data_IF_704417511825
#
_entry.id   IF_704417511825
#
_cell.length_a   1.000
_cell.length_b   1.000
_cell.length_c   1.000
_cell.angle_alpha   90.00
_cell.angle_beta   90.00
_cell.angle_gamma   90.00
#
_symmetry.space_group_name_H-M   'P 1'
#
loop_
_entity.id
_entity.type
_entity.pdbx_description
1 polymer ?
#
# COMPACT_ATOMS: atom_id res chain seq x y z
N UNK A 1 -15.46 -30.01 21.87
CA UNK A 1 -14.38 -29.21 22.27
C UNK A 1 -14.47 -27.30 22.18
N UNK A 2 -14.64 -26.56 22.73
CA UNK A 2 -14.73 -25.38 22.60
C UNK A 2 -14.00 -24.77 22.11
N UNK A 3 -14.14 -23.76 20.80
CA UNK A 3 -12.91 -22.96 20.73
C UNK A 3 -13.46 -21.82 21.48
N UNK A 4 -12.15 -21.46 22.29
CA UNK A 4 -12.34 -20.89 23.60
C UNK A 4 -10.75 -19.72 23.13
N UNK A 5 -10.66 -18.80 21.80
CA UNK A 5 -10.29 -17.99 21.56
C UNK A 5 -11.22 -16.60 21.19
N UNK A 6 -12.00 -15.99 21.85
CA UNK A 6 -12.47 -14.72 21.91
C UNK A 6 -12.09 -14.04 23.46
N UNK A 7 -11.64 -13.18 23.16
CA UNK A 7 -11.61 -12.30 24.08
C UNK A 7 -13.07 -11.91 24.56
N UNK A 8 -13.44 -12.02 25.52
CA UNK A 8 -14.68 -11.73 26.32
C UNK A 8 -14.50 -10.23 26.46
N UNK A 9 -13.52 -9.52 26.44
CA UNK A 9 -13.46 -8.14 26.95
C UNK A 9 -14.55 -7.41 25.66
N UNK A 10 -15.23 -6.52 26.15
CA UNK A 10 -15.52 -5.44 25.00
C UNK A 10 -14.93 -4.10 24.53
N UNK A 11 -13.78 -4.23 25.82
CA UNK A 11 -12.74 -2.78 25.36
C UNK A 11 -11.71 -3.98 24.54
N UNK A 12 -11.66 -4.63 24.40
CA UNK A 12 -10.97 -5.36 23.12
C UNK A 12 -11.28 -4.91 21.36
N UNK A 13 -12.22 -4.91 21.33
CA UNK A 13 -13.28 -4.59 19.96
C UNK A 13 -13.33 -3.13 19.84
N UNK A 14 -13.55 -2.24 20.90
CA UNK A 14 -13.23 -0.97 20.83
C UNK A 14 -11.94 -0.20 20.42
N UNK A 15 -11.01 -0.68 20.54
CA UNK A 15 -9.59 -0.31 19.88
C UNK A 15 -10.02 -0.47 18.73
N UNK A 16 -10.17 -1.61 18.13
CA UNK A 16 -10.28 -2.14 16.38
C UNK A 16 -11.25 -0.72 15.36
N UNK A 17 -11.90 -0.40 16.48
CA UNK A 17 -13.11 0.72 15.85
C UNK A 17 -13.19 2.32 15.95
N UNK A 18 -11.69 2.77 16.27
CA UNK A 18 -11.08 4.01 16.27
C UNK A 18 -11.23 4.17 14.26
N UNK A 19 -12.16 5.00 13.60
CA UNK A 19 -12.36 5.59 12.69
C UNK A 19 -11.39 6.51 12.85
N UNK A 20 -9.95 6.72 12.10
CA UNK A 20 -9.28 6.81 11.73
C UNK A 20 -9.29 7.75 10.13
N UNK A 21 -10.72 8.35 10.16
CA UNK A 21 -10.48 9.42 8.91
C UNK A 21 -9.11 9.84 8.22
N UNK A 22 -8.84 8.66 8.15
CA UNK A 22 -7.40 8.83 6.98
C UNK A 22 -8.15 9.20 6.09
N UNK A 23 -7.45 10.68 5.41
CA UNK A 23 -8.09 11.40 4.20
C UNK A 23 -7.04 10.71 3.09
N UNK A 24 -6.92 10.66 2.10
CA UNK A 24 -6.36 10.53 1.04
C UNK A 24 -5.10 11.87 0.88
N UNK A 25 -5.05 12.88 1.34
CA UNK A 25 -4.36 14.07 1.22
C UNK A 25 -3.47 13.74 2.20
N UNK A 26 -4.22 13.08 3.73
CA UNK A 26 -3.08 12.59 4.72
C UNK A 26 -1.85 11.80 4.72
N UNK A 27 -2.16 10.68 3.06
CA UNK A 27 -1.39 9.67 2.72
C UNK A 27 -0.31 11.03 1.70
N UNK A 28 -0.32 11.95 1.13
CA UNK A 28 0.43 12.58 0.34
C UNK A 28 1.59 13.72 1.15
N UNK A 29 0.46 13.91 2.24
CA UNK A 29 0.98 15.10 2.98
C UNK A 29 2.55 14.39 3.94
N UNK A 30 1.64 13.37 4.56
CA UNK A 30 2.98 12.50 5.43
C UNK A 30 4.43 11.77 4.24
N UNK A 31 4.19 11.93 3.20
CA UNK A 31 4.90 11.85 1.67
C UNK A 31 6.07 12.78 1.40
N UNK A 32 5.50 14.16 1.32
CA UNK A 32 5.93 15.22 1.67
C UNK A 32 6.93 15.49 2.74
N UNK A 33 6.21 15.05 3.71
CA UNK A 33 7.01 14.85 5.26
C UNK A 33 8.28 14.60 5.34
N UNK A 34 8.54 13.30 4.55
CA UNK A 34 9.39 12.34 4.38
C UNK A 34 10.52 12.62 4.74
N UNK A 35 11.25 13.69 4.25
CA UNK A 35 12.75 14.53 4.99
C UNK A 35 12.20 15.75 5.19
N UNK A 36 13.17 16.42 6.53
CA UNK A 36 13.10 17.59 6.84
C UNK A 36 13.57 18.84 5.73
N UNK A 37 13.62 19.70 5.95
CA UNK A 37 14.65 20.54 4.99
C UNK A 37 15.86 20.46 5.75
N UNK A 38 16.75 20.40 7.29
CA UNK A 38 17.73 20.52 7.70
C UNK A 38 18.25 18.95 7.45
N UNK A 39 17.31 18.19 7.53
CA UNK A 39 17.94 16.66 7.10
C UNK A 39 18.24 16.35 5.37
N UNK A 40 17.22 17.13 4.53
CA UNK A 40 17.57 17.21 2.91
C UNK A 40 19.02 18.03 3.25
N UNK A 41 19.74 18.70 3.55
CA UNK A 41 20.59 19.43 3.49
C UNK A 41 21.97 18.46 3.93
N UNK A 42 21.76 17.91 5.06
CA UNK A 42 22.41 16.86 5.55
C UNK A 42 22.47 15.89 4.79
N UNK A 43 21.98 15.04 4.40
CA UNK A 43 21.67 14.15 2.80
C UNK A 43 21.93 14.04 1.72
N UNK A 44 22.04 15.97 1.42
CA UNK A 44 22.57 16.37 0.06
C UNK A 44 24.19 16.62 0.20
N UNK A 45 24.59 17.19 1.35
CA UNK A 45 25.97 17.42 1.54
C UNK A 45 26.55 16.39 1.63
N UNK A 46 26.23 14.33 2.23
CA UNK A 46 26.93 13.99 2.48
C UNK A 46 27.22 13.20 1.30
N UNK A 47 25.74 12.89 0.16
CA UNK A 47 26.00 12.58 -0.87
C UNK A 47 26.84 13.00 -2.24
N UNK A 48 27.08 14.47 -2.28
CA UNK A 48 28.00 15.43 -2.75
C UNK A 48 29.35 14.83 -2.49
N UNK A 49 29.82 14.97 -1.06
CA UNK A 49 31.38 14.42 -0.86
C UNK A 49 31.37 13.04 -1.29
N UNK A 50 30.84 12.38 -1.47
CA UNK A 50 31.28 11.09 -1.59
C UNK A 50 31.30 9.96 -2.59
N UNK A 51 32.16 9.39 -3.04
CA UNK A 51 31.93 8.52 -4.15
C UNK A 51 30.58 7.31 -4.27
N UNK A 52 29.68 7.76 -4.93
CA UNK A 52 29.00 6.35 -4.43
C UNK A 52 28.94 5.23 -5.52
N UNK A 53 30.23 5.20 -6.92
CA UNK A 53 30.27 4.28 -7.48
C UNK A 53 31.20 3.04 -7.02
N UNK A 54 31.86 3.11 -5.66
CA UNK A 54 32.54 2.23 -4.80
C UNK A 54 31.84 1.61 -3.80
N UNK A 55 30.30 1.26 -3.50
CA UNK A 55 29.85 0.64 -2.41
C UNK A 55 29.06 -0.29 -3.77
N UNK A 56 29.13 -1.66 -2.63
CA UNK A 56 28.68 -2.71 -3.37
C UNK A 56 27.27 -3.16 -2.26
N UNK A 57 27.33 -2.74 -0.91
CA UNK A 57 26.59 -2.65 0.02
C UNK A 57 25.77 -1.64 0.87
N UNK A 58 24.68 -1.44 0.82
CA UNK A 58 24.37 -0.51 1.80
C UNK A 58 25.13 -0.26 2.96
N UNK A 59 25.67 -1.32 3.88
CA UNK A 59 26.02 -1.33 5.50
C UNK A 59 27.45 -0.44 5.17
N UNK A 60 28.24 -1.01 4.24
CA UNK A 60 29.24 0.21 3.70
C UNK A 60 29.07 1.43 3.63
N UNK A 61 28.42 1.83 2.75
CA UNK A 61 27.54 3.08 2.58
C UNK A 61 27.46 3.97 4.14
N UNK A 62 26.21 2.66 5.14
CA UNK A 62 26.18 3.72 6.29
C UNK A 62 27.36 3.93 7.28
N UNK A 63 28.73 2.60 6.86
CA UNK A 63 29.55 3.32 7.80
C UNK A 63 30.56 4.51 7.29
N UNK A 64 30.28 4.09 5.99
CA UNK A 64 31.29 6.01 5.55
C UNK A 64 30.81 6.87 6.03
N UNK A 65 29.27 7.06 6.05
CA UNK A 65 28.91 8.22 6.34
C UNK A 65 28.36 8.74 7.69
N UNK A 66 29.02 7.79 8.71
CA UNK A 66 28.79 7.54 10.60
C UNK A 66 29.23 9.19 11.08
N UNK A 67 30.81 9.30 10.12
CA UNK A 67 31.21 10.49 10.79
C UNK A 67 30.93 11.90 10.61
N UNK A 68 30.31 11.80 9.68
CA UNK A 68 29.10 12.91 8.86
C UNK A 68 27.96 13.25 10.03
N UNK A 69 27.30 11.78 9.94
CA UNK A 69 26.00 12.20 10.63
C UNK A 69 26.27 12.49 12.10
N UNK A 70 27.28 11.90 12.65
CA UNK A 70 27.38 11.86 13.61
C UNK A 70 28.04 13.83 14.21
N UNK A 71 28.72 14.28 13.37
CA UNK A 71 28.98 15.62 13.46
C UNK A 71 28.01 16.42 13.35
N UNK A 72 26.84 15.92 12.27
CA UNK A 72 25.37 16.97 11.95
C UNK A 72 24.47 16.92 13.10
N UNK A 73 24.76 16.27 14.41
CA UNK A 73 24.38 16.06 15.91
C UNK A 73 23.14 15.70 15.28
N UNK A 74 22.75 14.52 14.51
CA UNK A 74 21.48 14.29 13.81
C UNK A 74 21.61 12.84 15.06
N UNK A 75 20.33 12.45 15.91
CA UNK A 75 20.34 11.33 16.77
C UNK A 75 19.85 10.26 16.25
N UNK A 76 19.55 9.92 14.96
CA UNK A 76 18.78 8.90 14.38
C UNK A 76 19.87 8.45 13.15
N UNK A 77 20.42 7.70 12.59
CA UNK A 77 20.55 7.34 11.28
C UNK A 77 19.34 7.82 10.31
N UNK A 78 19.95 7.84 9.22
CA UNK A 78 18.98 8.12 8.08
C UNK A 78 18.17 7.08 7.60
N UNK A 79 16.98 7.06 7.33
CA UNK A 79 16.18 5.53 6.59
C UNK A 79 16.57 5.98 4.82
N UNK A 80 16.68 4.52 4.69
CA UNK A 80 17.00 4.24 3.10
C UNK A 80 15.87 5.20 2.31
N UNK A 81 14.71 5.16 2.50
CA UNK A 81 13.24 6.21 1.91
C UNK A 81 13.91 7.30 1.58
N UNK A 82 14.38 7.99 3.59
CA UNK A 82 15.18 9.47 3.14
C UNK A 82 16.22 9.80 1.65
N UNK A 83 17.22 8.63 2.28
CA UNK A 83 18.58 9.09 1.52
C UNK A 83 17.88 9.19 -0.48
N UNK A 84 17.46 7.74 -0.63
CA UNK A 84 16.75 8.04 -1.95
C UNK A 84 15.98 8.83 -2.20
N UNK A 85 15.11 9.90 -1.92
CA UNK A 85 14.33 10.30 -1.99
C UNK A 85 15.08 12.05 -2.05
N UNK A 86 16.20 12.25 -1.33
CA UNK A 86 17.03 13.26 -1.61
C UNK A 86 18.26 12.66 -2.86
N UNK A 87 18.45 11.93 -2.88
CA UNK A 87 19.41 11.10 -4.21
C UNK A 87 18.76 11.36 -5.64
N UNK A 88 17.42 11.10 -5.80
CA UNK A 88 16.34 10.68 -6.53
C UNK A 88 16.05 12.73 -7.19
N UNK A 89 16.15 13.37 -5.91
CA UNK A 89 16.02 15.04 -6.02
C UNK A 89 17.22 15.58 -6.48
N UNK A 90 18.45 15.01 -6.14
CA UNK A 90 19.81 15.88 -6.97
C UNK A 90 19.76 15.16 -8.28
N UNK A 91 19.46 14.19 -8.63
CA UNK A 91 20.05 13.85 -9.98
C UNK A 91 18.97 14.14 -10.86
N UNK A 92 17.39 14.60 -10.26
CA UNK A 92 16.64 15.34 -11.49
C UNK A 92 17.00 16.26 -11.64
N UNK A 93 17.45 17.09 -10.57
CA UNK A 93 18.37 18.51 -10.39
C UNK A 93 19.59 18.55 -11.72
N UNK A 94 20.34 17.67 -11.91
CA UNK A 94 21.20 18.20 -12.61
C UNK A 94 22.64 18.21 -11.70
N UNK A 95 22.05 17.56 -9.99
CA UNK A 95 23.02 18.22 -8.85
C UNK A 95 24.32 16.84 -8.96
N UNK A 96 23.90 15.99 -9.42
CA UNK A 96 24.75 14.22 -8.83
C UNK A 96 24.15 13.72 -10.37
N UNK A 97 25.08 12.94 -10.77
CA UNK A 97 25.31 12.03 -11.68
C UNK A 97 24.34 10.53 -11.41
N UNK A 98 23.19 10.19 -11.87
CA UNK A 98 23.30 8.62 -11.86
C UNK A 98 23.59 7.32 -11.23
N UNK A 99 23.72 6.64 -10.56
CA UNK A 99 24.25 6.08 -10.20
C UNK A 99 23.96 4.86 -10.24
N UNK A 100 23.51 3.92 -10.86
CA UNK A 100 22.20 2.91 -11.17
C UNK A 100 22.86 1.69 -9.85
N UNK A 101 23.54 1.32 -9.93
CA UNK A 101 24.17 0.23 -8.66
C UNK A 101 23.54 1.23 -7.14
N UNK A 102 24.42 2.59 -6.81
CA UNK A 102 23.75 2.82 -5.75
C UNK A 102 22.68 3.15 -5.19
N UNK A 103 21.28 3.50 -6.69
CA UNK A 103 20.02 3.85 -6.35
C UNK A 103 19.65 1.93 -6.04
N UNK A 104 20.23 0.97 -6.77
CA UNK A 104 19.57 -0.14 -6.30
C UNK A 104 19.49 -0.45 -4.59
N UNK A 105 21.29 -0.39 -3.79
CA UNK A 105 21.36 -0.36 -2.48
C UNK A 105 20.15 0.41 -1.72
N UNK A 106 19.41 1.44 -2.06
CA UNK A 106 18.65 2.13 -1.19
C UNK A 106 17.10 1.65 -1.68
N UNK A 107 16.99 0.88 -2.30
CA UNK A 107 15.84 0.06 -2.90
C UNK A 107 15.60 -0.98 -1.47
N UNK A 108 14.16 -0.58 -0.53
CA UNK A 108 13.90 -1.18 0.50
C UNK A 108 13.30 -3.03 -0.13
N UNK A 109 13.65 -3.75 0.57
CA UNK A 109 13.11 -5.30 -0.21
C UNK A 109 13.27 -5.32 -1.43
N UNK A 110 14.20 -4.95 -2.15
CA UNK A 110 14.00 -5.18 -3.82
C UNK A 110 13.94 -6.25 -4.56
N UNK A 111 13.56 -7.33 -3.92
CA UNK A 111 12.96 -8.73 -3.85
C UNK A 111 11.14 -8.44 -4.93
N UNK A 112 10.89 -7.31 -3.66
CA UNK A 112 9.42 -7.72 -4.28
C UNK A 112 9.21 -7.07 -5.21
N UNK A 113 9.52 -6.04 -6.28
CA UNK A 113 9.39 -5.73 -7.51
C UNK A 113 10.85 -6.81 -8.49
N UNK A 114 11.29 -7.54 -8.02
CA UNK A 114 12.14 -8.49 -8.82
C UNK A 114 11.35 -9.40 -10.43
N UNK A 115 9.90 -9.51 -10.21
CA UNK A 115 9.20 -9.87 -11.03
C UNK A 115 9.33 -8.42 -12.48
N UNK A 116 9.40 -7.17 -11.93
CA UNK A 116 8.65 -6.04 -12.77
C UNK A 116 7.31 -5.86 -12.61
N UNK A 117 6.65 -6.99 -11.43
CA UNK A 117 5.04 -6.56 -10.89
C UNK A 117 5.21 -6.43 -9.63
N UNK A 118 4.42 -5.23 -8.98
CA UNK A 118 3.90 -5.07 -7.49
C UNK A 118 2.84 -5.22 -7.37
N UNK A 119 3.33 -6.34 -6.53
CA UNK A 119 1.72 -6.92 -5.83
C UNK A 119 1.22 -6.23 -4.34
N UNK A 120 -0.10 -5.29 -5.10
CA UNK A 120 -1.05 -4.63 -3.59
C UNK A 120 -2.08 -5.27 -3.07
N UNK A 121 -2.17 -6.15 -1.80
CA UNK A 121 -3.34 -6.85 -1.44
C UNK A 121 -3.74 -5.69 -0.77
N UNK A 122 -5.56 -5.69 -0.86
CA UNK A 122 -6.23 -5.04 0.00
C UNK A 122 -7.42 -6.04 0.65
N UNK A 123 -7.81 -5.46 1.33
CA UNK A 123 -9.36 -6.53 2.02
C UNK A 123 -10.58 -5.82 1.52
N UNK A 124 -11.54 -6.62 1.54
CA UNK A 124 -13.20 -6.49 1.23
C UNK A 124 -13.30 -5.94 2.88
N UNK A 125 -14.57 -5.11 2.45
CA UNK A 125 -15.19 -4.96 4.41
C UNK A 125 -15.95 -5.51 5.14
N UNK A 126 -15.63 -5.75 6.06
CA UNK A 126 -16.37 -6.19 7.13
C UNK A 126 -18.14 -5.83 6.95
N UNK A 127 -18.31 -4.41 6.54
CA UNK A 127 -19.17 -3.70 6.18
C UNK A 127 -19.38 -2.74 4.73
N UNK A 128 -20.02 -3.88 4.20
CA UNK A 128 -20.37 -3.36 2.77
C UNK A 128 -21.18 -2.20 2.52
N UNK A 129 -20.74 -1.30 1.81
CA UNK A 129 -21.85 -0.52 1.77
C UNK A 129 -22.61 -0.90 0.47
N UNK A 130 -23.95 -0.96 0.28
CA UNK A 130 -24.78 -1.20 -0.15
C UNK A 130 -26.15 -0.43 -0.77
N UNK A 131 -26.36 0.34 -1.61
CA UNK A 131 -26.90 1.69 -1.52
C UNK A 131 -27.07 2.49 -0.50
N UNK A 132 -26.03 3.24 -0.50
CA UNK A 132 -25.89 3.94 0.58
C UNK A 132 -26.08 3.17 2.23
N UNK A 133 -26.10 2.01 2.56
CA UNK A 133 -26.33 1.46 3.36
C UNK A 133 -25.29 0.70 3.89
N UNK A 134 -24.67 0.88 5.33
CA UNK A 134 -23.50 -0.40 5.61
C UNK A 134 -24.06 -1.25 5.81
N UNK A 135 -24.10 -2.73 5.34
CA UNK A 135 -24.48 -4.29 5.99
C UNK A 135 -23.16 -5.13 6.29
N UNK A 136 -23.76 -5.71 7.66
CA UNK A 136 -22.46 -6.74 8.15
C UNK A 136 -22.54 -7.46 7.10
N UNK A 137 -21.21 -8.06 6.63
CA UNK A 137 -21.04 -8.82 5.85
C UNK A 137 -21.26 -9.85 6.17
N UNK A 138 -21.84 -11.37 5.45
CA UNK A 138 -22.11 -12.27 5.82
C UNK A 138 -21.58 -13.62 4.61
N UNK A 139 -20.67 -14.15 5.04
CA UNK A 139 -19.82 -15.74 4.10
C UNK A 139 -21.10 -16.50 4.25
N UNK A 140 -22.00 -16.93 3.19
CA UNK A 140 -22.94 -18.00 2.76
C UNK A 140 -22.58 -19.14 3.47
N UNK A 141 -21.28 -19.20 3.81
CA UNK A 141 -20.89 -20.95 4.03
C UNK A 141 -19.85 -20.53 5.76
N UNK A 142 -20.40 -21.58 6.65
CA UNK A 142 -19.57 -21.32 7.71
C UNK A 142 -18.68 -22.52 8.04
N UNK A 143 -17.75 -22.51 7.68
CA UNK A 143 -16.51 -23.63 7.39
C UNK A 143 -15.81 -23.47 8.69
N UNK A 144 -15.10 -24.53 9.03
CA UNK A 144 -15.12 -24.92 10.32
C UNK A 144 -13.50 -24.19 10.50
N UNK A 145 -12.85 -24.65 9.94
CA UNK A 145 -11.53 -23.77 9.97
C UNK A 145 -11.59 -22.27 9.68
N UNK A 146 -12.53 -21.56 9.31
CA UNK A 146 -12.45 -19.96 8.60
C UNK A 146 -12.64 -19.41 10.40
N UNK A 147 -11.51 -18.09 10.29
CA UNK A 147 -11.72 -17.74 12.00
C UNK A 147 -13.10 -16.56 11.29
N UNK A 148 -13.61 -16.38 12.17
CA UNK A 148 -14.88 -15.17 12.24
C UNK A 148 -14.77 -14.20 13.45
N UNK A 149 -13.33 -13.56 13.61
CA UNK A 149 -13.50 -12.33 14.39
C UNK A 149 -14.80 -11.09 14.25
N UNK A 150 -15.07 -10.59 14.88
CA UNK A 150 -15.79 -9.62 15.26
C UNK A 150 -15.20 -8.13 14.28
N UNK A 151 -15.73 -7.56 13.32
CA UNK A 151 -15.53 -6.60 12.92
C UNK A 151 -13.88 -6.69 12.32
N UNK A 152 -13.95 -8.27 11.57
CA UNK A 152 -12.44 -8.03 10.61
C UNK A 152 -13.77 -8.94 9.47
N UNK A 153 -12.93 -8.81 8.24
CA UNK A 153 -13.36 -10.12 7.38
C UNK A 153 -13.41 -11.32 7.50
N UNK A 154 -14.16 -12.23 7.03
CA UNK A 154 -14.29 -13.41 7.40
C UNK A 154 -12.98 -13.92 6.81
N UNK A 155 -12.22 -14.91 7.15
CA UNK A 155 -11.14 -16.23 7.07
C UNK A 155 -10.23 -15.03 7.39
N UNK A 156 -10.35 -13.78 8.01
CA UNK A 156 -8.73 -12.62 8.50
C UNK A 156 -8.84 -12.44 10.19
N UNK A 157 -7.54 -12.57 10.58
CA UNK A 157 -7.23 -11.80 12.02
C UNK A 157 -7.31 -10.69 12.29
N UNK A 158 -7.34 -9.67 13.42
CA UNK A 158 -6.79 -8.50 13.76
C UNK A 158 -5.55 -7.55 13.27
N UNK A 159 -4.91 -8.97 13.68
CA UNK A 159 -3.41 -8.69 13.87
C UNK A 159 -2.41 -8.79 12.59
N UNK A 160 -2.62 -9.31 11.78
CA UNK A 160 -2.48 -9.81 10.33
C UNK A 160 -2.25 -8.32 9.37
N UNK A 161 -0.69 -8.40 9.09
CA UNK A 161 0.09 -6.70 8.47
C UNK A 161 -1.08 -6.57 7.34
N UNK A 162 -1.71 -7.31 6.47
CA UNK A 162 -2.81 -7.08 5.36
C UNK A 162 -3.98 -6.27 6.16
N UNK A 163 -4.62 -6.68 7.31
CA UNK A 163 -5.74 -6.35 7.83
C UNK A 163 -5.12 -5.35 8.74
N UNK A 164 -3.97 -5.32 9.57
CA UNK A 164 -4.04 -4.18 9.60
C UNK A 164 -4.07 -2.59 9.04
N UNK A 165 -3.54 -2.48 8.04
CA UNK A 165 -3.14 -1.58 6.80
C UNK A 165 -5.24 -1.26 6.60
N UNK A 166 -6.01 -2.65 6.33
CA UNK A 166 -7.27 -2.42 6.11
C UNK A 166 -8.16 -1.82 7.06
N UNK A 167 -7.99 -1.59 8.24
CA UNK A 167 -8.28 -1.08 9.29
C UNK A 167 -8.13 0.22 9.35
N UNK A 168 -6.81 0.21 9.21
CA UNK A 168 -6.59 1.97 9.36
C UNK A 168 -6.90 3.06 8.10
N UNK A 169 -7.18 2.31 7.15
CA UNK A 169 -8.08 2.93 5.80
C UNK A 169 -9.13 2.27 5.91
N UNK A 170 -10.54 2.11 7.25
CA UNK A 170 -11.57 1.53 7.05
C UNK A 170 -11.93 1.02 6.14
N UNK A 171 -10.94 0.16 5.73
CA UNK A 171 -11.59 -0.86 4.31
C UNK A 171 -12.03 -0.42 2.73
N UNK A 172 -11.60 0.84 2.57
CA UNK A 172 -11.47 1.67 1.76
C UNK A 172 -10.50 1.60 0.96
N UNK A 173 -10.85 1.33 -0.20
CA UNK A 173 -10.38 0.43 -1.76
C UNK A 173 -9.18 1.54 -1.99
N UNK A 174 -9.89 3.02 -2.14
CA UNK A 174 -9.03 3.90 -2.68
C UNK A 174 -7.66 4.35 -1.86
N UNK A 175 -8.61 4.30 -0.22
CA UNK A 175 -7.25 4.39 0.59
C UNK A 175 -6.36 3.10 0.76
N UNK A 176 -6.52 2.52 1.12
CA UNK A 176 -6.01 1.09 0.87
C UNK A 176 -4.82 0.96 -0.06
N UNK A 177 -5.05 0.78 -1.75
CA UNK A 177 -4.44 1.15 -2.86
C UNK A 177 -3.22 2.49 -2.48
N UNK A 178 -3.92 3.10 -2.53
CA UNK A 178 -3.09 4.56 -2.45
C UNK A 178 -1.68 4.32 -1.33
N UNK A 179 -2.65 4.10 0.07
CA UNK A 179 -1.32 3.98 1.27
C UNK A 179 -0.17 3.06 0.78
N UNK A 180 -1.01 1.93 0.11
CA UNK A 180 0.44 0.60 -0.41
C UNK A 180 1.03 0.99 -1.13
N UNK A 181 0.47 2.18 -2.29
CA UNK A 181 1.44 2.16 -3.40
C UNK A 181 2.33 3.31 -3.05
N UNK A 182 2.15 4.38 -2.46
CA UNK A 182 2.83 5.41 -1.62
C UNK A 182 3.60 4.97 -0.88
N UNK A 183 3.40 3.72 -0.18
CA UNK A 183 4.69 2.91 0.68
C UNK A 183 5.24 2.26 -0.27
N UNK A 184 5.23 1.68 -1.77
CA UNK A 184 6.24 0.71 -2.11
C UNK A 184 7.21 2.15 -2.76
N UNK A 185 6.49 3.52 -3.60
CA UNK A 185 7.06 4.01 -3.80
C UNK A 185 8.19 5.06 -3.24
N UNK A 186 7.87 5.02 -1.84
CA UNK A 186 8.36 6.05 -1.13
C UNK A 186 10.07 4.67 -0.99
N UNK A 187 10.14 3.50 -0.61
CA UNK A 187 10.87 2.54 -0.54
C UNK A 187 11.58 1.98 -2.07
N UNK A 188 11.14 3.13 -3.06
CA UNK A 188 12.12 2.80 -4.46
C UNK A 188 11.36 2.17 -5.20
N UNK A 189 10.47 1.45 -5.31
CA UNK A 189 9.84 0.71 -6.02
C UNK A 189 9.05 1.39 -7.47
N UNK A 190 9.02 1.12 -8.71
CA UNK A 190 8.41 1.58 -9.58
C UNK A 190 7.19 0.86 -9.87
N UNK A 191 5.72 1.74 -9.28
CA UNK A 191 4.38 1.64 -9.17
C UNK A 191 4.18 1.89 -10.52
N UNK A 192 4.30 0.76 -11.98
CA UNK A 192 3.62 0.87 -13.02
C UNK A 192 2.79 -0.17 -13.44
N UNK A 193 3.47 -1.44 -12.88
CA UNK A 193 2.42 -2.29 -13.37
C UNK A 193 2.45 -3.28 -12.22
N UNK A 194 0.78 -3.29 -11.93
CA UNK A 194 0.05 -3.99 -10.43
C UNK A 194 -0.66 -4.88 -10.78
N UNK A 195 -0.35 -6.06 -9.73
CA UNK A 195 -1.27 -7.20 -9.75
C UNK A 195 -1.89 -6.58 -8.26
N UNK A 196 -3.28 -6.65 -8.33
CA UNK A 196 -3.90 -6.68 -7.08
C UNK A 196 -4.47 -7.85 -6.66
N UNK A 197 -4.36 -8.11 -4.97
CA UNK A 197 -4.92 -9.44 -4.53
C UNK A 197 -5.84 -8.63 -3.42
N UNK A 198 -6.92 -9.21 -4.25
CA UNK A 198 -8.74 -8.94 -3.15
C UNK A 198 -8.76 -9.95 -2.10
N UNK A 199 -8.55 -10.12 -0.76
CA UNK A 199 -8.60 -10.70 -0.09
C UNK A 199 -9.97 -10.11 0.84
N UNK A 200 -10.69 -11.48 1.93
CA UNK A 200 -11.68 -10.88 2.99
C UNK A 200 -12.77 -11.83 2.53
N UNK A 201 -12.26 -13.26 2.56
CA UNK A 201 -13.14 -14.25 2.46
C UNK A 201 -13.85 -14.85 0.67
N UNK A 202 -14.93 -15.31 0.60
CA UNK A 202 -15.37 -15.52 -0.60
C UNK A 202 -15.60 -14.10 -1.25
N UNK A 203 -15.69 -14.28 -2.13
CA UNK A 203 -15.41 -12.74 -2.90
C UNK A 203 -17.29 -12.95 -3.67
N UNK A 204 -17.71 -13.93 -4.19
CA UNK A 204 -18.76 -14.15 -4.70
C UNK A 204 -20.13 -13.80 -3.65
N UNK A 205 -20.01 -14.21 -2.30
CA UNK A 205 -20.47 -14.11 -1.34
C UNK A 205 -20.98 -12.46 -1.39
N UNK A 206 -20.06 -11.30 -1.82
CA UNK A 206 -20.63 -9.97 -1.48
C UNK A 206 -21.10 -9.83 -2.81
N UNK A 207 -22.38 -8.65 -2.51
CA UNK A 207 -23.21 -8.15 -3.77
C UNK A 207 -22.81 -7.26 -4.49
N UNK A 208 -22.93 -7.78 -5.88
CA UNK A 208 -22.85 -7.43 -7.26
C UNK A 208 -22.47 -6.23 -7.18
N UNK A 209 -23.29 -4.90 -6.59
CA UNK A 209 -23.19 -3.66 -6.68
C UNK A 209 -22.10 -2.99 -6.15
N UNK A 210 -21.24 -3.73 -4.66
CA UNK A 210 -20.54 -3.69 -3.79
C UNK A 210 -19.07 -4.27 -4.66
N UNK A 211 -19.37 -5.40 -5.45
CA UNK A 211 -18.04 -5.81 -5.94
C UNK A 211 -17.29 -4.99 -7.30
N UNK A 212 -18.63 -4.36 -7.52
CA UNK A 212 -18.19 -3.10 -9.44
C UNK A 212 -17.80 -1.94 -8.52
N UNK A 213 -18.05 -1.55 -7.61
CA UNK A 213 -17.88 -0.33 -6.94
C UNK A 213 -16.10 -0.32 -6.16
N UNK A 214 -15.88 -1.31 -5.52
CA UNK A 214 -14.62 -2.05 -4.84
C UNK A 214 -13.58 -1.72 -6.38
N UNK A 215 -13.88 -2.98 -7.04
CA UNK A 215 -12.76 -2.95 -8.37
C UNK A 215 -12.97 -1.48 -9.04
N UNK A 216 -14.07 -1.10 -9.15
CA UNK A 216 -13.91 0.66 -10.26
C UNK A 216 -13.19 1.68 -9.06
N UNK A 217 -12.92 1.79 -7.86
CA UNK A 217 -12.72 2.35 -7.32
C UNK A 217 -10.80 2.10 -6.91
N UNK A 218 -10.47 0.48 -6.86
CA UNK A 218 -9.19 0.08 -6.97
C UNK A 218 -8.74 0.96 -8.59
N UNK A 219 -9.12 0.30 -9.71
CA UNK A 219 -8.81 0.74 -11.04
C UNK A 219 -8.56 2.96 -11.06
N UNK A 220 -9.46 3.81 -10.23
CA UNK A 220 -9.96 5.19 -10.18
C UNK A 220 -8.11 5.14 -8.99
N UNK A 221 -8.23 4.56 -7.97
CA UNK A 221 -6.99 5.13 -7.19
C UNK A 221 -5.39 4.65 -7.95
N UNK A 222 -5.43 3.99 -8.63
CA UNK A 222 -4.30 3.50 -9.77
C UNK A 222 -4.11 4.65 -11.13
N UNK A 223 -5.26 5.03 -11.65
CA UNK A 223 -5.35 5.97 -12.20
C UNK A 223 -5.30 7.68 -11.98
N UNK A 224 -5.21 7.52 -10.88
CA UNK A 224 -4.84 9.15 -10.27
C UNK A 224 -3.93 9.17 -9.19
N UNK A 225 -3.07 7.91 -8.90
CA UNK A 225 -2.62 7.53 -8.10
C UNK A 225 -1.03 8.88 -8.07
N UNK A 226 -0.82 9.50 -9.14
CA UNK A 226 0.28 10.33 -9.55
C UNK A 226 -0.63 11.71 -9.08
N UNK A 227 -1.75 11.66 -9.45
CA UNK A 227 -2.24 13.28 -9.33
C UNK A 227 -2.40 13.40 -7.34
N UNK A 228 -2.18 15.33 -7.58
CA UNK A 228 -2.31 15.55 -6.54
C UNK A 228 -3.60 16.68 -6.15
N UNK A 229 -3.78 16.98 -5.08
CA UNK A 229 -5.01 17.55 -4.95
C UNK A 229 -6.54 17.15 -5.63
N UNK A 230 -7.37 17.86 -6.04
CA UNK A 230 -8.82 18.08 -6.15
C UNK A 230 -8.70 17.02 -7.47
N UNK A 231 -8.98 15.58 -7.28
CA UNK A 231 -8.96 14.45 -8.07
C UNK A 231 -10.48 14.89 -8.44
N UNK A 232 -10.24 14.59 -10.39
CA UNK A 232 -11.83 13.62 -10.69
C UNK A 232 -12.98 13.10 -9.70
N UNK A 233 -14.12 12.87 -10.00
CA UNK A 233 -15.07 11.92 -9.59
C UNK A 233 -14.58 10.88 -10.71
N UNK A 234 -14.91 9.86 -9.82
CA UNK A 234 -14.84 8.37 -10.26
C UNK A 234 -15.72 7.98 -11.75
N UNK A 235 -15.54 7.36 -12.42
CA UNK A 235 -16.36 7.46 -13.92
C UNK A 235 -16.83 5.67 -13.26
N UNK A 236 -17.46 5.10 -14.43
CA UNK A 236 -17.93 3.81 -14.37
C UNK A 236 -16.97 2.53 -14.26
N UNK A 237 -16.86 1.67 -14.10
CA UNK A 237 -16.20 0.98 -14.08
C UNK A 237 -15.22 0.35 -15.57
N UNK A 238 -16.06 0.28 -16.20
CA UNK A 238 -16.06 0.40 -17.94
C UNK A 238 -14.96 1.28 -17.96
N UNK A 239 -14.97 2.74 -18.07
CA UNK A 239 -14.38 3.31 -18.35
C UNK A 239 -13.38 4.22 -17.46
N UNK A 240 -13.11 3.50 -16.13
CA UNK A 240 -12.08 3.85 -15.38
C UNK A 240 -11.10 2.53 -15.67
N UNK A 241 -11.55 1.05 -15.97
CA UNK A 241 -10.29 0.03 -17.08
C UNK A 241 -9.91 0.47 -18.63
N UNK A 242 -10.70 1.26 -19.01
CA UNK A 242 -10.14 1.51 -20.35
C UNK A 242 -9.18 3.03 -20.03
N UNK A 243 -9.28 3.79 -19.23
CA UNK A 243 -8.42 4.69 -18.80
C UNK A 243 -7.03 4.25 -18.45
N UNK A 244 -7.52 2.73 -17.70
CA UNK A 244 -6.31 2.37 -16.70
C UNK A 244 -4.92 1.56 -18.08
N UNK A 245 -5.87 1.70 -19.18
CA UNK A 245 -4.67 0.76 -20.32
C UNK A 245 -3.37 1.77 -20.62
N UNK A 246 -3.85 3.13 -20.61
CA UNK A 246 -2.82 3.75 -20.92
C UNK A 246 -2.19 4.79 -19.36
N UNK A 247 -2.45 4.46 -18.43
CA UNK A 247 -2.17 5.23 -17.22
C UNK A 247 -0.80 4.76 -16.89
N UNK A 248 -0.03 5.58 -16.17
CA UNK A 248 1.16 5.31 -15.80
C UNK A 248 1.28 4.14 -14.53
N UNK A 249 0.23 4.01 -13.83
CA UNK A 249 0.17 3.34 -13.08
C UNK A 249 -0.85 2.07 -13.31
N UNK A 250 -0.20 1.05 -13.56
CA UNK A 250 -1.53 -0.11 -14.62
C UNK A 250 -1.47 -1.00 -13.72
N UNK A 251 -3.05 -1.78 -13.52
CA UNK A 251 -3.41 -2.73 -13.07
C UNK A 251 -3.47 -3.72 -14.11
N UNK A 252 -2.58 -5.13 -13.88
CA UNK A 252 -1.58 -5.89 -15.17
C UNK A 252 -2.64 -6.98 -14.46
N UNK A 253 -3.05 -7.13 -13.64
CA UNK A 253 -4.03 -8.67 -12.91
C UNK A 253 -4.60 -8.03 -11.82
N UNK A 254 -5.75 -8.78 -11.95
CA UNK A 254 -6.70 -8.78 -10.24
C UNK A 254 -6.95 -10.47 -9.89
N UNK A 255 -6.42 -10.78 -8.91
CA UNK A 255 -6.61 -11.87 -7.90
C UNK A 255 -7.80 -11.71 -6.88
N UNK A 256 -8.64 -12.60 -6.92
CA UNK A 256 -9.99 -12.33 -6.29
C UNK A 256 -10.18 -13.73 -5.57
N UNK A 257 -10.07 -13.72 -4.19
CA UNK A 257 -10.11 -14.88 -3.53
C UNK A 257 -11.66 -15.29 -2.99
N UNK A 258 -12.22 -16.76 -3.95
CA UNK A 258 -13.23 -17.27 -3.54
C UNK A 258 -13.46 -18.69 -3.50
N UNK A 259 -14.70 -19.23 -3.13
CA UNK A 259 -14.81 -20.89 -3.28
C UNK A 259 -14.39 -21.30 -4.57
N UNK A 260 -13.98 -22.25 -5.26
CA UNK A 260 -14.56 -23.41 -6.69
C UNK A 260 -15.68 -24.11 -6.58
N UNK A 261 -16.49 -23.71 -5.45
CA UNK A 261 -18.22 -24.22 -5.75
C UNK A 261 -19.20 -22.70 -6.05
N UNK A 262 -18.47 -21.77 -5.94
CA UNK A 262 -19.00 -20.13 -6.61
C UNK A 262 -18.36 -19.77 -7.62
N UNK A 263 -17.76 -21.07 -8.55
CA UNK A 263 -17.53 -20.17 -9.58
C UNK A 263 -17.76 -21.22 -10.74
N UNK A 264 -18.90 -20.62 -11.63
CA UNK A 264 -19.74 -20.77 -12.77
C UNK A 264 -19.59 -19.57 -14.10
N UNK A 265 -20.11 -20.57 -15.16
CA UNK A 265 -20.10 -19.69 -16.29
C UNK A 265 -20.61 -18.28 -16.30
N UNK A 266 -21.41 -17.74 -15.36
CA UNK A 266 -22.01 -16.43 -14.65
C UNK A 266 -21.08 -15.83 -13.84
N UNK A 267 -20.12 -16.29 -13.39
CA UNK A 267 -18.92 -15.24 -12.05
C UNK A 267 -18.33 -15.22 -13.30
N UNK A 268 -18.11 -16.41 -14.52
CA UNK A 268 -16.64 -15.93 -15.25
C UNK A 268 -16.79 -14.82 -16.26
N UNK A 269 -18.40 -14.67 -16.54
CA UNK A 269 -18.28 -13.52 -17.81
C UNK A 269 -17.97 -12.28 -17.11
#
# INVERSE_FOLDING_TARGET
MNPTYMSSDPKFYQHCHQEKNTDIEDIYHKADQLVSDSQFEIIKSILLKVDLTIYRYFREFEKAIRAEIKASKVHSPFKKSQILYVYDQLVVSGKLREVPKFRKLLIKKAAKSQSGVLVITVLTSPYPVVNGKKQRFSCEWNCYYCPNEPGQPRSYLHDEPSVLRANQNSFDPILQFTERAMTLYLNGHLVDKIEILVLGGTWSSYPMSYREDFIRDLFYAANTFLERGNKRPAKSLFQEKQSNVTAKSRIIGVTLETRPDCINPEEIR
#
